data_IF_172758286700
#
_entry.id   IF_172758286700
#
_cell.length_a   1.000
_cell.length_b   1.000
_cell.length_c   1.000
_cell.angle_alpha   90.00
_cell.angle_beta   90.00
_cell.angle_gamma   90.00
#
_symmetry.space_group_name_H-M   'P 1'
#
loop_
_entity.id
_entity.type
_entity.pdbx_description
1 polymer ?
#
# COMPACT_ATOMS: atom_id res chain seq x y z
N UNK A 1 -4.78 -13.62 1.62
CA UNK A 1 -3.33 -12.74 2.33
C UNK A 1 -2.79 -13.74 1.81
N UNK A 2 -1.56 -13.81 0.48
CA UNK A 2 -1.15 -14.14 -0.27
C UNK A 2 0.03 -13.13 -1.15
N UNK A 3 -0.57 -11.80 -1.04
CA UNK A 3 0.97 -10.59 -0.98
C UNK A 3 1.86 -9.96 -0.21
N UNK A 4 0.70 -10.35 1.23
CA UNK A 4 1.95 -9.81 2.11
C UNK A 4 2.47 -10.86 2.80
N UNK A 5 1.92 -12.05 2.54
CA UNK A 5 2.62 -13.25 3.68
C UNK A 5 4.27 -13.29 3.90
N UNK A 6 4.74 -13.23 3.11
CA UNK A 6 5.83 -13.38 2.98
C UNK A 6 6.54 -12.05 3.56
N UNK A 7 6.24 -11.10 3.05
CA UNK A 7 6.48 -9.46 4.19
C UNK A 7 6.28 -10.03 6.06
N UNK A 8 4.85 -10.53 5.98
CA UNK A 8 4.50 -10.49 7.44
C UNK A 8 5.92 -11.67 8.11
N UNK A 9 5.75 -12.71 7.32
CA UNK A 9 6.97 -14.07 8.01
C UNK A 9 8.26 -13.45 8.02
N UNK A 10 8.62 -12.79 7.55
CA UNK A 10 9.86 -11.97 7.35
C UNK A 10 9.98 -10.97 8.69
N UNK A 11 9.02 -9.82 8.94
CA UNK A 11 8.83 -8.81 9.86
C UNK A 11 8.91 -9.08 11.38
N UNK A 12 7.25 -10.21 11.21
CA UNK A 12 7.00 -10.93 12.84
C UNK A 12 7.97 -11.85 13.62
N UNK A 13 9.05 -12.50 13.01
CA UNK A 13 9.75 -13.49 14.39
C UNK A 13 10.77 -12.08 14.67
N UNK A 14 10.97 -11.03 14.06
CA UNK A 14 11.89 -9.94 14.12
C UNK A 14 11.82 -9.02 15.03
N UNK A 15 10.14 -8.67 15.43
CA UNK A 15 9.81 -7.78 15.98
C UNK A 15 8.74 -6.72 15.23
N UNK A 16 8.51 -7.20 14.12
CA UNK A 16 7.50 -6.29 13.23
C UNK A 16 6.27 -6.53 13.58
N UNK A 17 5.24 -5.21 13.73
CA UNK A 17 3.73 -5.72 13.68
C UNK A 17 3.26 -5.00 12.58
N UNK A 18 2.17 -5.17 11.95
CA UNK A 18 0.97 -5.04 10.93
C UNK A 18 -0.15 -4.27 11.30
N UNK A 19 -0.56 -2.98 11.10
CA UNK A 19 -1.87 -2.78 11.91
C UNK A 19 -2.47 -2.23 10.66
N UNK A 20 -3.97 -2.75 10.42
CA UNK A 20 -5.12 -2.48 9.39
C UNK A 20 -5.74 -1.46 10.03
N UNK A 21 -4.84 -0.16 9.96
CA UNK A 21 -5.49 1.15 10.51
C UNK A 21 -5.84 2.08 9.51
N UNK A 22 -5.67 3.47 10.02
CA UNK A 22 -5.64 4.59 9.18
C UNK A 22 -4.87 4.96 8.70
N UNK A 23 -4.78 5.12 6.98
CA UNK A 23 -3.71 5.03 6.27
C UNK A 23 -2.36 6.67 6.86
N UNK A 24 -3.60 7.73 7.40
CA UNK A 24 -3.14 8.46 7.13
C UNK A 24 -2.49 8.49 9.03
N UNK A 25 -2.93 8.66 10.05
CA UNK A 25 -2.30 7.47 11.20
C UNK A 25 -1.40 6.59 10.87
N UNK A 26 -1.05 5.67 10.41
CA UNK A 26 0.49 4.94 10.39
C UNK A 26 0.81 5.28 9.57
N UNK A 27 1.16 6.53 8.50
CA UNK A 27 2.13 6.99 7.81
C UNK A 27 3.23 8.01 8.33
N UNK A 28 1.99 8.92 9.38
CA UNK A 28 2.70 9.57 10.40
C UNK A 28 3.49 8.97 11.65
N UNK A 29 3.34 7.49 11.78
CA UNK A 29 4.01 7.04 12.72
C UNK A 29 5.20 6.27 11.95
N UNK A 30 5.47 6.33 10.60
CA UNK A 30 6.44 6.10 9.66
C UNK A 30 7.50 7.45 10.08
N UNK A 31 7.15 8.43 10.11
CA UNK A 31 7.58 9.83 10.07
C UNK A 31 8.20 9.91 11.50
N UNK A 32 7.29 9.80 12.47
CA UNK A 32 7.57 9.74 13.87
C UNK A 32 8.46 8.71 14.35
N UNK A 33 8.94 7.95 13.20
CA UNK A 33 9.56 6.85 14.03
C UNK A 33 8.82 5.75 14.53
N UNK A 34 7.91 5.72 14.83
CA UNK A 34 7.16 4.52 15.47
C UNK A 34 7.26 3.43 14.77
N UNK A 35 7.04 3.37 13.13
CA UNK A 35 6.99 2.64 12.71
C UNK A 35 8.12 2.72 11.73
N UNK A 36 8.68 1.43 10.86
CA UNK A 36 9.85 1.77 9.67
C UNK A 36 8.83 2.18 8.38
N UNK A 37 7.46 1.03 8.42
CA UNK A 37 7.26 1.40 7.05
C UNK A 37 5.23 1.57 6.76
N UNK A 38 4.82 1.79 5.75
CA UNK A 38 3.24 1.61 5.56
C UNK A 38 3.05 0.98 4.21
N UNK A 39 2.18 -0.24 4.12
CA UNK A 39 2.53 -0.78 2.67
C UNK A 39 0.74 -0.94 2.34
N UNK A 40 0.01 -0.69 0.98
CA UNK A 40 -1.34 -0.80 0.97
C UNK A 40 -1.05 -0.97 -0.45
N UNK A 41 -1.34 -2.67 -0.87
CA UNK A 41 -1.26 -2.63 -2.32
C UNK A 41 -3.02 -2.83 -3.16
N UNK A 42 -3.37 -2.93 -2.34
CA UNK A 42 -4.95 -3.32 -2.52
C UNK A 42 -5.51 -2.91 -3.71
N UNK A 43 -5.73 -1.60 -4.36
CA UNK A 43 -5.75 -0.66 -5.76
C UNK A 43 -5.21 -1.32 -6.94
N UNK A 44 -3.77 -1.40 -6.87
CA UNK A 44 -2.87 -2.42 -7.53
C UNK A 44 -3.13 -3.56 -7.82
N UNK A 45 -3.66 -4.42 -7.10
CA UNK A 45 -4.54 -5.90 -6.87
C UNK A 45 -5.33 -5.66 -7.73
N UNK A 46 -6.58 -4.88 -7.34
CA UNK A 46 -7.35 -4.80 -8.22
C UNK A 46 -7.71 -4.35 -9.81
N UNK A 47 -6.43 -3.54 -10.22
CA UNK A 47 -6.16 -3.24 -11.26
C UNK A 47 -5.16 -4.55 -11.90
N UNK A 48 -4.43 -5.28 -11.47
CA UNK A 48 -3.92 -5.83 -12.14
C UNK A 48 -4.10 -7.36 -12.35
N UNK A 49 -4.38 -8.08 -11.19
CA UNK A 49 -4.86 -9.20 -10.66
C UNK A 49 -6.33 -10.05 -11.34
N UNK A 50 -6.56 -10.87 -12.16
CA UNK A 50 -8.05 -10.84 -12.59
C UNK A 50 -8.73 -11.28 -11.27
N UNK A 51 -9.99 -11.76 -11.04
CA UNK A 51 -11.09 -11.73 -9.75
C UNK A 51 -10.95 -11.23 -8.61
N UNK A 52 -9.87 -10.35 -8.77
CA UNK A 52 -9.62 -9.19 -7.47
C UNK A 52 -10.45 -8.19 -6.81
N UNK A 53 -11.60 -7.46 -8.49
CA UNK A 53 -12.20 -6.96 -8.23
C UNK A 53 -13.57 -7.46 -7.54
N UNK A 54 -13.67 -8.12 -7.71
CA UNK A 54 -15.00 -9.48 -7.44
C UNK A 54 -14.69 -9.60 -6.03
N UNK A 55 -13.84 -10.07 -5.77
CA UNK A 55 -12.81 -10.70 -4.40
C UNK A 55 -13.35 -9.51 -3.28
N UNK A 56 -12.71 -8.01 -3.94
CA UNK A 56 -12.96 -6.66 -2.88
C UNK A 56 -14.13 -6.44 -2.86
N UNK A 57 -15.26 -6.91 -3.86
CA UNK A 57 -16.50 -6.38 -3.72
C UNK A 57 -17.37 -7.21 -2.44
N UNK A 58 -16.70 -8.52 -3.16
CA UNK A 58 -17.70 -9.53 -2.13
C UNK A 58 -17.04 -9.15 -0.57
N UNK A 59 -16.19 -9.27 -0.18
CA UNK A 59 -15.24 -8.85 1.36
C UNK A 59 -16.20 -7.48 1.86
N UNK A 60 -16.07 -6.64 1.23
CA UNK A 60 -16.36 -5.14 1.10
C UNK A 60 -17.96 -5.10 1.06
N UNK A 61 -19.01 -6.04 0.54
CA UNK A 61 -20.41 -5.81 0.87
C UNK A 61 -20.87 -5.22 -0.44
N UNK A 62 -20.13 -5.16 -1.56
CA UNK A 62 -20.44 -4.54 -2.81
C UNK A 62 -19.81 -3.35 -3.27
N UNK A 63 -18.86 -3.02 -2.19
CA UNK A 63 -17.70 -1.63 -2.62
C UNK A 63 -16.63 -2.28 -2.64
N UNK A 64 -15.23 -1.65 -3.56
CA UNK A 64 -14.33 -1.90 -3.17
C UNK A 64 -13.46 -0.65 -2.30
N UNK A 65 -13.26 -1.22 -1.27
CA UNK A 65 -12.88 -0.15 0.31
C UNK A 65 -11.50 0.05 -0.19
N UNK A 66 -10.51 0.87 -0.83
CA UNK A 66 -9.43 1.49 -0.90
C UNK A 66 -8.89 2.94 0.26
N UNK A 67 -7.80 3.41 0.10
CA UNK A 67 -7.57 4.80 0.37
C UNK A 67 -8.48 5.49 -0.88
N UNK A 68 -8.71 6.93 -0.63
CA UNK A 68 -9.34 8.08 -1.36
C UNK A 68 -7.74 8.69 -1.24
N UNK A 69 -7.93 9.85 -2.27
CA UNK A 69 -6.85 10.79 -2.30
C UNK A 69 -6.86 11.14 -0.83
N UNK A 70 -8.50 12.17 -0.18
CA UNK A 70 -8.40 12.77 0.73
C UNK A 70 -7.65 11.76 2.05
N UNK A 71 -7.72 10.90 2.65
CA UNK A 71 -6.69 9.82 3.05
C UNK A 71 -5.64 10.00 3.11
N UNK A 72 -5.14 10.32 2.31
CA UNK A 72 -3.48 10.19 1.66
C UNK A 72 -2.91 11.73 1.42
N UNK A 73 -3.35 12.62 0.98
CA UNK A 73 -2.60 13.99 0.88
C UNK A 73 -2.12 14.63 1.44
N UNK A 74 -2.87 14.77 2.74
CA UNK A 74 -1.79 15.89 3.74
C UNK A 74 -0.96 14.76 4.59
N UNK A 75 -1.12 13.78 4.96
CA UNK A 75 -0.52 12.69 5.54
C UNK A 75 1.25 12.56 4.22
N UNK A 76 0.83 12.81 3.12
CA UNK A 76 1.56 12.13 2.05
C UNK A 76 2.49 13.69 1.89
N UNK A 77 2.20 14.86 1.95
CA UNK A 77 3.05 15.97 1.73
C UNK A 77 3.84 16.26 3.00
N UNK A 78 3.41 15.77 4.50
CA UNK A 78 4.14 15.68 5.43
C UNK A 78 5.53 14.78 5.70
N UNK A 79 5.07 13.45 5.13
CA UNK A 79 5.74 12.38 4.57
C UNK A 79 6.88 12.96 3.69
N UNK A 80 6.91 13.68 2.50
CA UNK A 80 7.90 14.34 1.75
C UNK A 80 8.69 14.89 2.39
N UNK A 81 8.17 16.04 3.17
CA UNK A 81 8.75 17.66 3.77
C UNK A 81 9.94 16.78 4.47
N UNK A 82 9.11 15.59 5.61
CA UNK A 82 9.80 14.62 7.12
C UNK A 82 11.07 13.71 6.35
N UNK A 83 11.43 13.60 4.78
CA UNK A 83 12.56 12.99 4.19
C UNK A 83 11.71 11.56 3.95
N UNK A 84 10.65 10.98 4.53
CA UNK A 84 10.55 9.65 4.41
C UNK A 84 10.11 9.12 2.69
N UNK A 85 10.58 8.00 2.30
CA UNK A 85 10.20 7.69 0.62
C UNK A 85 8.89 7.24 0.60
N UNK A 86 8.29 7.55 -0.53
CA UNK A 86 6.89 7.86 -0.66
C UNK A 86 6.38 7.15 -2.37
N UNK A 87 5.57 6.00 -2.90
CA UNK A 87 5.51 5.68 -3.90
C UNK A 87 3.95 5.20 -3.56
N UNK A 88 3.56 4.62 -5.28
CA UNK A 88 2.59 3.70 -5.30
C UNK A 88 2.92 2.49 -5.08
N UNK A 89 1.95 1.34 -4.97
CA UNK A 89 2.63 -0.07 -4.63
C UNK A 89 3.47 -0.62 -5.99
N UNK A 90 3.69 -0.18 -6.81
CA UNK A 90 4.68 -0.16 -7.80
C UNK A 90 6.01 0.71 -8.32
N UNK A 91 6.07 1.19 -7.23
CA UNK A 91 7.53 1.97 -7.18
C UNK A 91 7.22 3.57 -7.72
N UNK A 92 5.94 3.98 -8.07
CA UNK A 92 6.37 5.08 -9.12
C UNK A 92 5.62 6.46 -8.20
N UNK A 93 6.25 7.29 -8.46
CA UNK A 93 5.79 8.33 -7.96
C UNK A 93 4.24 8.97 -7.90
N UNK A 94 3.71 9.41 -6.92
CA UNK A 94 2.41 9.98 -6.65
C UNK A 94 1.87 11.35 -7.27
N UNK A 95 2.64 12.02 -7.88
CA UNK A 95 2.67 13.72 -8.19
C UNK A 95 1.57 14.08 -9.12
N UNK A 96 1.73 12.78 -10.30
CA UNK A 96 0.29 13.40 -10.85
C UNK A 96 -0.72 12.92 -10.91
N UNK A 97 -0.82 12.10 -9.74
CA UNK A 97 -2.46 11.50 -9.33
C UNK A 97 -2.84 12.82 -8.82
N UNK A 98 -4.35 12.24 -9.36
CA UNK A 98 -5.43 13.60 -8.92
C UNK A 98 -5.85 13.63 -7.68
N UNK A 99 -6.08 14.66 -6.68
CA UNK A 99 -6.26 14.91 -5.49
C UNK A 99 -7.67 14.56 -4.81
N UNK A 100 -8.54 15.02 -5.89
CA UNK A 100 -9.86 15.23 -5.81
C UNK A 100 -11.31 14.24 -6.40
N UNK A 101 -11.71 13.31 -5.79
CA UNK A 101 -12.36 12.39 -6.25
C UNK A 101 -12.21 10.78 -5.03
N UNK A 102 -13.72 10.53 -5.44
CA UNK A 102 -13.69 9.25 -4.40
C UNK A 102 -13.94 7.91 -5.24
N UNK A 103 -14.04 7.92 -6.60
CA UNK A 103 -14.99 6.87 -6.96
C UNK A 103 -13.59 5.72 -7.59
N UNK A 104 -13.90 4.66 -7.69
CA UNK A 104 -13.01 3.81 -7.58
C UNK A 104 -11.36 4.21 -8.33
N UNK A 105 -11.85 4.76 -9.53
CA UNK A 105 -10.37 5.47 -10.15
C UNK A 105 -9.30 6.49 -9.58
N UNK A 106 -9.40 6.97 -8.24
CA UNK A 106 -9.35 8.28 -7.40
C UNK A 106 -8.37 6.88 -6.64
N UNK A 107 -8.73 6.05 -6.18
CA UNK A 107 -8.10 5.12 -4.99
C UNK A 107 -6.46 4.83 -5.43
N UNK A 108 -5.82 5.01 -4.41
CA UNK A 108 -4.30 4.96 -4.63
C UNK A 108 -3.61 3.96 -3.55
N UNK A 109 -3.35 3.24 -4.29
CA UNK A 109 -1.95 2.06 -3.87
C UNK A 109 -1.32 2.75 -3.21
N UNK A 110 0.05 2.43 -2.09
CA UNK A 110 0.64 3.39 -1.43
C UNK A 110 1.74 2.29 -1.04
N UNK A 111 3.39 3.03 -0.83
CA UNK A 111 4.53 2.04 -0.45
C UNK A 111 5.01 3.45 0.41
N UNK A 112 4.98 3.39 1.89
CA UNK A 112 5.77 4.62 2.48
C UNK A 112 6.72 3.46 3.19
N UNK A 113 7.82 4.48 3.42
CA UNK A 113 9.30 3.66 4.28
C UNK A 113 10.46 4.85 5.13
N UNK A 114 10.94 4.34 6.21
CA UNK A 114 11.72 5.51 6.99
C UNK A 114 13.18 5.84 6.18
N UNK A 115 13.26 4.95 5.17
CA UNK A 115 14.38 5.03 3.96
C UNK A 115 14.31 4.40 2.49
N UNK A 116 14.93 5.12 1.49
CA UNK A 116 15.33 3.99 0.62
C UNK A 116 15.26 2.66 0.27
N UNK A 117 16.22 2.03 1.25
CA UNK A 117 17.06 0.65 1.27
C UNK A 117 15.40 -0.09 1.56
N UNK A 118 15.21 -0.25 2.81
CA UNK A 118 13.98 -0.70 2.93
C UNK A 118 12.37 -0.39 1.60
N UNK A 119 12.10 1.14 1.18
CA UNK A 119 11.39 1.13 0.36
C UNK A 119 12.08 0.20 -0.84
N UNK A 120 12.79 0.36 -1.00
CA UNK A 120 13.54 -0.94 -2.61
C UNK A 120 12.80 -2.18 -2.36
N UNK A 121 13.37 -2.23 -0.90
CA UNK A 121 12.78 -4.13 -0.29
C UNK A 121 11.69 -4.36 -0.55
N UNK A 122 10.56 -2.89 -0.22
CA UNK A 122 9.01 -3.60 -0.05
C UNK A 122 8.27 -3.67 -1.25
N UNK A 123 8.80 -2.44 -2.36
CA UNK A 123 8.23 -2.84 -3.24
C UNK A 123 8.48 -3.92 -4.50
N UNK A 124 9.91 -4.25 -3.92
CA UNK A 124 10.27 -5.78 -4.91
C UNK A 124 9.73 -6.91 -4.29
N UNK A 125 9.30 -7.21 -3.14
CA UNK A 125 8.37 -7.53 -2.24
C UNK A 125 6.79 -8.34 -3.22
N UNK A 126 6.31 -6.70 -2.95
CA UNK A 126 5.27 -6.94 -3.27
C UNK A 126 4.61 -7.19 -4.66
N UNK A 127 5.79 -6.90 -6.02
CA UNK A 127 6.13 -7.52 -7.07
C UNK A 127 5.80 -8.78 -7.32
N UNK A 128 6.88 -9.53 -6.63
CA UNK A 128 6.87 -11.24 -5.89
C UNK A 128 5.45 -11.56 -5.52
N UNK A 129 4.87 -10.98 -5.06
CA UNK A 129 3.14 -11.26 -4.03
C UNK A 129 2.72 -11.42 -5.17
N UNK A 130 2.86 -10.09 -6.06
CA UNK A 130 1.57 -9.93 -7.33
C UNK A 130 2.14 -11.06 -8.32
N UNK A 131 3.47 -11.03 -8.92
CA UNK A 131 3.85 -12.20 -9.82
C UNK A 131 2.79 -13.40 -9.44
N UNK A 132 3.25 -14.00 -8.34
CA UNK A 132 2.91 -14.99 -8.06
C UNK A 132 1.45 -15.12 -7.60
N UNK A 133 0.49 -13.82 -7.81
CA UNK A 133 -1.13 -14.24 -8.07
C UNK A 133 -1.53 -14.31 -9.44
N UNK A 134 -0.44 -14.02 -10.18
CA UNK A 134 -0.87 -13.79 -11.92
C UNK A 134 -0.52 -15.37 -12.43
N UNK A 135 0.29 -15.99 -11.61
CA UNK A 135 0.83 -17.46 -12.23
C UNK A 135 -0.05 -18.26 -11.62
N UNK A 136 -1.00 -18.47 -10.65
CA UNK A 136 -2.10 -18.73 -9.69
C UNK A 136 -3.28 -18.54 -11.31
N UNK A 137 -2.91 -19.17 -12.73
CA UNK A 137 -4.40 -18.94 -13.45
C UNK A 137 -5.19 -19.30 -12.14
N UNK A 138 -6.65 -18.73 -12.54
CA UNK A 138 -8.13 -19.27 -12.07
C UNK A 138 -8.27 -20.37 -12.67
#
# INVERSE_FOLDING_TARGET
MEVLADLIDRSSVGGGTFDLGSACFDMTRVLTGQLDAYVEPGPRLVQEVPGMREAFERVGGGAVLNNSPYDLAAAWRCLVEGGAVVSDAAGRPLHERPILGSSPEFQMSLIVASNPELHAQLVDEVDRGVARLLSLRP
#
